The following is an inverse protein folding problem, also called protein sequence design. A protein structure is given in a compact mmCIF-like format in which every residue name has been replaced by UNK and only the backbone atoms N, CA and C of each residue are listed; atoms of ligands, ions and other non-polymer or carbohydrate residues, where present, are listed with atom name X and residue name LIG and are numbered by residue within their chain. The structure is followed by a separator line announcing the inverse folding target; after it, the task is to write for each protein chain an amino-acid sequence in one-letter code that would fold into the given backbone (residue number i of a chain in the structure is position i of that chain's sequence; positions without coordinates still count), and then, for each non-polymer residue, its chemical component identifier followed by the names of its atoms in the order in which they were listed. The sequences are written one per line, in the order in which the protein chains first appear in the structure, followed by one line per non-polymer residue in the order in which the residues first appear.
data_IF_051026225343
#
_entry.id   IF_051026225343
#
_cell.length_a   1.000
_cell.length_b   1.000
_cell.length_c   1.000
_cell.angle_alpha   90.00
_cell.angle_beta   90.00
_cell.angle_gamma   90.00
#
_symmetry.space_group_name_H-M   'P 1'
#
loop_
_entity.id
_entity.type
_entity.pdbx_description
1 polymer ?
#
# COMPACT_ATOMS: atom_id res chain seq x y z
N UNK A 1 10.15 -25.66 15.05
CA UNK A 1 9.34 -26.49 14.30
C UNK A 1 9.98 -26.95 12.66
N UNK A 2 10.42 -26.53 12.24
CA UNK A 2 10.83 -26.55 10.89
C UNK A 2 12.36 -26.24 10.37
N UNK A 3 12.97 -26.24 9.27
CA UNK A 3 14.19 -25.99 9.11
C UNK A 3 15.73 -26.93 9.88
N UNK A 4 16.61 -25.87 9.60
CA UNK A 4 17.99 -26.52 10.76
C UNK A 4 17.88 -26.86 12.12
N UNK A 5 16.83 -26.29 12.76
CA UNK A 5 16.84 -26.16 13.94
C UNK A 5 15.88 -27.25 14.47
N UNK A 6 14.88 -28.62 13.92
CA UNK A 6 13.88 -29.16 14.30
C UNK A 6 14.46 -29.98 15.22
N UNK A 7 14.10 -30.50 16.14
CA UNK A 7 14.24 -31.33 17.48
C UNK A 7 15.16 -30.48 18.55
N UNK A 8 15.66 -29.52 17.77
CA UNK A 8 16.87 -28.94 18.87
C UNK A 8 15.86 -27.89 20.48
N UNK A 9 16.31 -27.56 21.24
CA UNK A 9 15.73 -26.58 22.08
C UNK A 9 16.18 -25.33 21.91
N UNK A 10 14.71 -24.57 21.85
CA UNK A 10 14.59 -23.42 21.51
C UNK A 10 15.34 -22.38 22.13
N UNK A 11 16.65 -21.70 21.29
CA UNK A 11 16.98 -20.76 22.05
C UNK A 11 16.91 -19.11 21.14
N UNK A 12 16.58 -18.54 22.43
CA UNK A 12 16.71 -17.03 21.82
C UNK A 12 17.80 -16.30 21.25
N UNK A 13 17.71 -15.89 20.11
CA UNK A 13 18.72 -14.82 20.00
C UNK A 13 18.74 -13.19 20.65
N UNK A 14 19.82 -12.46 20.47
CA UNK A 14 19.46 -11.16 21.09
C UNK A 14 18.80 -10.79 20.66
N UNK A 15 18.68 -10.40 19.33
CA UNK A 15 17.50 -9.51 18.95
C UNK A 15 16.28 -10.43 18.77
N UNK A 16 15.80 -11.17 19.37
CA UNK A 16 14.50 -11.48 19.88
C UNK A 16 14.10 -11.23 21.21
N UNK A 17 14.99 -11.39 22.25
CA UNK A 17 15.49 -11.32 23.39
C UNK A 17 14.86 -9.56 23.68
N UNK A 18 15.22 -8.67 23.05
CA UNK A 18 15.40 -7.67 23.10
C UNK A 18 13.98 -7.17 22.42
N UNK A 19 13.31 -7.58 21.54
CA UNK A 19 11.95 -7.54 21.21
C UNK A 19 11.23 -7.90 22.29
N UNK A 20 10.83 -9.18 23.03
CA UNK A 20 10.73 -9.42 24.29
C UNK A 20 10.16 -8.24 25.31
N UNK A 21 11.70 -7.96 25.59
CA UNK A 21 12.21 -6.71 26.93
C UNK A 21 11.35 -5.59 26.33
N UNK A 22 11.24 -5.25 24.97
CA UNK A 22 10.77 -4.50 24.62
C UNK A 22 8.76 -4.07 24.73
N UNK A 23 8.87 -5.39 24.14
CA UNK A 23 6.98 -5.94 24.47
C UNK A 23 6.70 -5.70 26.16
N UNK A 24 7.21 -6.63 27.39
CA UNK A 24 6.69 -6.62 28.15
C UNK A 24 7.55 -5.83 29.85
N UNK A 25 9.05 -5.49 29.46
CA UNK A 25 9.30 -4.60 30.51
C UNK A 25 9.04 -3.14 30.65
N UNK A 26 7.92 -2.89 30.08
CA UNK A 26 7.10 -1.31 29.93
C UNK A 26 5.64 -1.72 29.28
N UNK A 27 4.83 -0.98 29.62
CA UNK A 27 3.36 -1.16 28.99
C UNK A 27 3.46 -0.31 27.57
N UNK A 28 2.87 -1.60 26.90
CA UNK A 28 2.79 -2.22 25.30
C UNK A 28 1.24 -2.43 25.19
N UNK A 29 1.12 -0.82 24.22
CA UNK A 29 -0.50 -1.85 23.83
C UNK A 29 -0.76 -1.95 22.37
N UNK A 30 1.04 -1.53 21.65
CA UNK A 30 0.80 -2.08 19.76
C UNK A 30 2.44 -1.98 19.73
N UNK A 31 2.60 -3.59 19.35
CA UNK A 31 4.37 -3.60 19.01
C UNK A 31 3.95 -4.21 17.28
N UNK A 32 4.84 -3.38 17.23
CA UNK A 32 5.08 -3.66 15.33
C UNK A 32 6.63 -3.70 14.80
N UNK A 33 6.57 -5.20 14.41
CA UNK A 33 7.83 -5.94 14.28
C UNK A 33 7.76 -5.73 12.40
N UNK A 34 8.71 -4.98 11.67
CA UNK A 34 8.64 -4.75 10.18
C UNK A 34 10.30 -5.28 10.16
N UNK A 35 10.31 -6.45 9.33
CA UNK A 35 11.76 -6.85 8.36
C UNK A 35 11.22 -7.84 7.51
N UNK A 36 12.03 -8.02 6.71
CA UNK A 36 12.14 -9.14 5.29
C UNK A 36 11.67 -10.47 5.67
N UNK A 37 11.30 -11.05 4.89
CA UNK A 37 11.14 -12.25 4.77
C UNK A 37 11.81 -13.92 5.82
N UNK A 38 11.41 -14.48 6.26
CA UNK A 38 12.53 -15.54 6.80
C UNK A 38 12.96 -15.35 7.98
N UNK A 39 12.92 -14.16 8.38
CA UNK A 39 13.06 -14.08 9.88
C UNK A 39 12.92 -14.87 11.12
N UNK A 40 11.77 -15.60 11.35
CA UNK A 40 10.97 -16.25 11.87
C UNK A 40 10.27 -15.80 12.98
N UNK A 41 9.69 -14.61 12.28
CA UNK A 41 8.51 -13.67 12.91
C UNK A 41 7.15 -14.37 13.45
N UNK A 42 6.63 -15.10 12.28
CA UNK A 42 5.80 -16.21 12.89
C UNK A 42 5.73 -17.09 13.77
N UNK A 43 7.11 -17.71 13.80
CA UNK A 43 7.45 -19.30 15.11
C UNK A 43 7.96 -18.05 16.55
N UNK A 44 8.15 -17.05 16.56
CA UNK A 44 8.61 -16.12 17.71
C UNK A 44 6.92 -15.75 18.15
N UNK A 45 6.14 -15.25 17.38
CA UNK A 45 4.77 -15.09 17.51
C UNK A 45 3.64 -16.43 17.76
N UNK A 46 3.97 -17.63 17.33
CA UNK A 46 3.89 -18.88 17.80
C UNK A 46 4.07 -18.98 19.40
N UNK A 47 5.35 -18.67 19.57
CA UNK A 47 5.96 -19.17 21.32
C UNK A 47 5.03 -17.82 22.14
N UNK A 48 4.77 -16.36 21.72
CA UNK A 48 4.36 -15.69 22.29
C UNK A 48 2.23 -15.96 22.70
N UNK A 49 1.68 -16.57 21.69
CA UNK A 49 0.44 -16.96 21.44
C UNK A 49 0.30 -18.24 22.80
N UNK A 50 1.41 -19.13 23.08
CA UNK A 50 1.56 -20.13 24.31
C UNK A 50 2.09 -19.16 25.19
N UNK A 51 2.79 -18.20 25.22
CA UNK A 51 2.85 -17.42 26.50
C UNK A 51 2.13 -16.76 27.23
N UNK A 52 0.67 -16.53 26.52
CA UNK A 52 -0.52 -15.82 26.84
C UNK A 52 -2.03 -17.16 26.93
N UNK A 53 -1.33 -18.09 26.37
CA UNK A 53 -2.69 -19.35 26.46
C UNK A 53 -2.17 -20.23 27.90
N UNK A 54 -0.91 -20.45 28.17
CA UNK A 54 -0.82 -20.96 29.24
C UNK A 54 0.04 -21.05 30.09
N UNK A 55 1.38 -19.72 29.65
CA UNK A 55 2.26 -19.44 30.32
C UNK A 55 1.90 -18.41 31.35
N UNK A 56 3.45 -17.48 31.76
CA UNK A 56 2.90 -16.72 33.18
C UNK A 56 2.41 -15.67 32.61
N UNK A 57 1.89 -15.28 31.23
CA UNK A 57 0.92 -14.24 31.04
C UNK A 57 -0.34 -14.32 30.12
N UNK A 58 -0.48 -15.12 30.94
CA UNK A 58 -1.56 -15.96 30.81
C UNK A 58 -2.68 -15.32 31.98
N UNK A 59 -3.76 -15.15 31.66
CA UNK A 59 -4.80 -14.38 32.15
C UNK A 59 -6.12 -15.39 31.95
N UNK A 60 -7.05 -15.54 33.02
CA UNK A 60 -8.22 -16.26 33.04
C UNK A 60 -8.84 -16.27 32.55
N UNK A 61 -9.54 -17.10 31.41
CA UNK A 61 -10.88 -16.51 30.64
C UNK A 61 -10.11 -15.43 29.79
N UNK A 62 -9.51 -15.03 29.44
CA UNK A 62 -9.00 -14.91 28.01
C UNK A 62 -9.18 -15.34 26.95
N UNK A 63 -9.58 -14.36 25.51
CA UNK A 63 -9.32 -14.14 24.17
C UNK A 63 -8.40 -14.17 23.76
N UNK A 64 -7.25 -14.99 22.56
CA UNK A 64 -6.01 -14.64 21.66
C UNK A 64 -6.69 -15.14 20.54
N UNK A 65 -5.91 -13.89 19.48
CA UNK A 65 -6.74 -14.05 18.13
C UNK A 65 -5.64 -14.18 17.30
N UNK A 66 -5.20 -14.73 16.33
CA UNK A 66 -4.02 -14.21 15.17
C UNK A 66 -5.19 -14.17 13.95
N UNK A 67 -4.17 -12.87 13.28
CA UNK A 67 -5.51 -12.06 11.82
C UNK A 67 -4.59 -12.18 10.79
N UNK A 68 -5.01 -12.83 9.59
CA UNK A 68 -4.37 -12.57 8.59
C UNK A 68 -5.17 -12.30 7.33
N UNK A 69 -4.72 -11.61 6.07
CA UNK A 69 -6.06 -11.56 5.03
C UNK A 69 -6.73 -12.81 4.63
N UNK A 70 -5.97 -14.50 4.19
CA UNK A 70 -6.09 -15.43 4.15
C UNK A 70 -7.14 -16.05 5.21
N UNK A 71 -7.34 -17.27 5.02
CA UNK A 71 -7.82 -18.22 5.97
C UNK A 71 -6.37 -19.37 5.98
N UNK A 72 -5.94 -19.12 4.80
CA UNK A 72 -4.42 -20.54 4.61
C UNK A 72 -3.08 -19.45 5.56
N UNK A 73 -3.18 -18.19 5.35
CA UNK A 73 -2.07 -17.63 6.18
C UNK A 73 -2.35 -17.79 7.49
N UNK A 74 -3.84 -16.94 7.70
CA UNK A 74 -4.20 -17.38 8.96
C UNK A 74 -3.57 -18.91 10.14
N UNK A 75 -4.04 -19.91 9.33
CA UNK A 75 -3.72 -21.31 10.08
C UNK A 75 -2.31 -21.37 9.83
N UNK A 76 -1.20 -20.57 9.49
CA UNK A 76 0.35 -20.92 9.59
C UNK A 76 1.01 -20.68 11.15
N UNK A 77 0.19 -19.35 11.45
CA UNK A 77 0.65 -19.53 13.33
C UNK A 77 0.24 -20.15 13.71
N UNK A 78 -1.38 -21.32 13.56
CA UNK A 78 -2.14 -22.19 14.41
C UNK A 78 -1.17 -23.40 13.95
N UNK A 79 -0.42 -23.57 13.08
CA UNK A 79 -0.16 -24.52 12.47
C UNK A 79 1.35 -25.00 13.25
N UNK A 80 2.29 -23.53 13.49
CA UNK A 80 3.23 -23.92 14.14
C UNK A 80 3.21 -23.95 15.79
N UNK A 81 2.07 -23.10 16.52
CA UNK A 81 1.89 -23.30 17.91
C UNK A 81 1.26 -24.71 17.96
N UNK A 82 0.57 -25.25 17.45
CA UNK A 82 0.27 -27.07 17.44
C UNK A 82 1.51 -27.79 17.52
N UNK A 83 2.44 -27.32 16.77
CA UNK A 83 3.38 -28.18 16.90
C UNK A 83 3.91 -28.25 17.67
N UNK A 84 4.39 -26.60 18.48
CA UNK A 84 4.96 -26.41 19.46
C UNK A 84 4.43 -27.58 20.76
N UNK A 85 3.10 -27.70 20.70
CA UNK A 85 2.50 -28.52 21.62
C UNK A 85 2.79 -29.40 21.51
N UNK A 86 2.29 -30.57 20.36
CA UNK A 86 2.52 -31.66 20.39
C UNK A 86 4.06 -31.92 20.51
N UNK A 87 4.97 -31.23 20.43
CA UNK A 87 6.58 -31.83 20.52
C UNK A 87 6.79 -31.76 22.34
N UNK A 88 5.80 -30.64 22.97
CA UNK A 88 6.45 -30.63 24.19
C UNK A 88 5.59 -31.69 25.26
N UNK A 89 6.17 -32.55 26.08
CA UNK A 89 4.75 -33.72 27.10
C UNK A 89 4.41 -32.73 28.26
N UNK A 90 4.84 -31.36 28.62
CA UNK A 90 4.22 -30.67 29.42
C UNK A 90 3.30 -29.61 29.06
N UNK A 91 3.43 -29.08 27.48
CA UNK A 91 2.30 -28.28 26.69
C UNK A 91 1.08 -29.43 26.77
N UNK A 92 1.35 -30.10 25.97
CA UNK A 92 0.42 -31.31 25.49
C UNK A 92 -0.73 -31.55 26.36
N UNK A 93 -0.05 -31.51 28.05
CA UNK A 93 -0.97 -32.10 28.81
C UNK A 93 -1.92 -30.59 29.81
N UNK A 94 -1.56 -29.51 29.17
CA UNK A 94 -2.72 -28.31 29.56
C UNK A 94 -3.11 -28.23 28.87
N UNK A 95 -2.86 -27.98 26.96
CA UNK A 95 -3.43 -27.66 25.46
C UNK A 95 -4.56 -28.52 24.67
N UNK A 96 -5.24 -28.36 24.44
CA UNK A 96 -6.40 -28.76 23.88
C UNK A 96 -6.29 -28.23 22.33
N UNK A 97 -5.63 -29.25 21.81
CA UNK A 97 -5.64 -28.96 20.09
C UNK A 97 -7.27 -29.07 18.82
N UNK A 98 -7.96 -28.23 18.49
CA UNK A 98 -8.96 -28.28 17.88
C UNK A 98 -8.90 -28.17 16.12
N UNK A 99 -7.93 -28.68 15.58
CA UNK A 99 -7.46 -28.68 14.22
C UNK A 99 -8.50 -28.30 12.99
N UNK A 100 -9.43 -28.51 13.21
CA UNK A 100 -10.70 -28.17 12.03
C UNK A 100 -10.81 -26.68 12.44
N UNK A 101 -10.81 -26.60 13.62
CA UNK A 101 -11.49 -24.75 14.32
C UNK A 101 -10.87 -23.64 14.35
N UNK A 102 -8.91 -24.61 14.15
CA UNK A 102 -8.00 -23.40 14.52
C UNK A 102 -7.79 -22.76 15.41
N UNK A 103 -7.95 -24.01 16.45
CA UNK A 103 -7.82 -23.08 18.07
C UNK A 103 -7.09 -24.08 18.82
N UNK A 104 -6.69 -23.05 19.65
CA UNK A 104 -6.10 -23.99 21.17
C UNK A 104 -7.03 -23.86 22.09
N UNK A 105 -6.86 -24.28 23.07
CA UNK A 105 -7.85 -24.26 24.43
C UNK A 105 -7.07 -24.95 25.77
N UNK A 106 -6.72 -24.18 26.63
CA UNK A 106 -6.53 -24.02 27.83
C UNK A 106 -7.70 -24.30 28.78
N UNK A 107 -7.77 -25.36 28.73
CA UNK A 107 -9.33 -25.76 30.30
C UNK A 107 -8.95 -25.52 31.65
N UNK A 108 -7.87 -25.29 32.06
CA UNK A 108 -7.54 -24.96 33.74
C UNK A 108 -7.98 -23.33 33.73
N UNK A 109 -7.34 -22.71 32.57
CA UNK A 109 -7.25 -21.51 32.87
C UNK A 109 -8.70 -20.61 31.78
N UNK A 110 -9.08 -21.58 31.18
CA UNK A 110 -10.09 -21.16 30.29
C UNK A 110 -9.84 -19.98 29.12
N UNK A 111 -8.74 -19.86 28.89
CA UNK A 111 -8.09 -19.29 27.81
C UNK A 111 -8.50 -20.15 26.65
N UNK A 112 -8.38 -19.34 25.87
CA UNK A 112 -8.19 -19.72 23.93
C UNK A 112 -7.76 -18.78 23.31
N UNK A 113 -7.25 -20.28 22.21
CA UNK A 113 -6.16 -18.94 20.61
C UNK A 113 -6.93 -19.37 19.73
N UNK A 114 -7.46 -18.12 18.93
CA UNK A 114 -8.15 -18.65 17.51
C UNK A 114 -7.68 -17.96 16.23
N UNK A 115 -7.19 -18.87 15.13
CA UNK A 115 -6.88 -18.09 14.35
C UNK A 115 -7.99 -17.67 12.83
N UNK A 116 -7.91 -16.12 12.72
CA UNK A 116 -9.40 -15.51 11.94
C UNK A 116 -8.61 -15.06 10.26
N UNK A 117 -9.53 -15.00 9.91
CA UNK A 117 -9.31 -14.53 8.67
C UNK A 117 -10.42 -13.34 8.48
N UNK A 118 -10.35 -12.96 7.47
CA UNK A 118 -11.03 -11.38 7.15
C UNK A 118 -12.50 -11.87 6.77
N UNK A 119 -13.08 -12.80 6.44
CA UNK A 119 -14.48 -12.98 6.57
C UNK A 119 -15.03 -13.91 8.02
N UNK A 120 -14.43 -13.93 8.56
CA UNK A 120 -14.80 -14.58 9.72
C UNK A 120 -14.71 -13.48 11.38
N UNK A 121 -14.01 -12.69 11.32
CA UNK A 121 -13.97 -11.56 12.51
C UNK A 121 -15.10 -10.43 12.33
N UNK A 122 -16.21 -10.75 11.49
CA UNK A 122 -17.36 -10.12 11.67
C UNK A 122 -18.28 -10.65 12.59
N UNK A 123 -18.20 -11.64 12.85
CA UNK A 123 -19.37 -12.80 13.15
C UNK A 123 -19.09 -13.24 14.65
N UNK A 124 -18.45 -12.49 15.52
CA UNK A 124 -18.12 -13.07 16.54
C UNK A 124 -18.28 -12.00 17.84
N UNK A 125 -18.48 -12.10 19.03
CA UNK A 125 -18.32 -11.04 19.78
C UNK A 125 -16.77 -11.14 20.62
N UNK A 126 -15.95 -10.17 20.09
CA UNK A 126 -14.95 -10.23 20.53
C UNK A 126 -14.35 -9.68 21.66
N UNK A 127 -13.53 -9.98 22.03
CA UNK A 127 -12.55 -9.00 23.35
C UNK A 127 -11.61 -9.98 23.96
N UNK A 128 -10.08 -9.39 22.57
CA UNK A 128 -9.28 -10.30 22.70
C UNK A 128 -8.28 -9.24 23.74
N UNK A 129 -7.76 -10.18 24.28
CA UNK A 129 -6.60 -10.12 25.38
C UNK A 129 -5.35 -9.80 24.59
N UNK A 130 -4.62 -10.84 23.71
CA UNK A 130 -3.96 -10.50 22.46
C UNK A 130 -4.19 -10.71 21.53
N UNK A 131 -3.96 -10.28 20.17
CA UNK A 131 -3.97 -10.18 18.77
C UNK A 131 -2.87 -10.08 18.14
N UNK A 132 -2.69 -10.63 17.49
CA UNK A 132 -1.39 -10.71 16.12
C UNK A 132 -2.01 -10.65 14.54
N UNK A 133 -1.13 -9.26 14.22
CA UNK A 133 -1.61 -9.51 12.65
C UNK A 133 -0.40 -9.95 12.02
N UNK A 134 -0.88 -10.69 11.31
CA UNK A 134 0.39 -11.32 10.52
C UNK A 134 0.44 -10.98 9.00
N UNK A 135 1.16 -10.45 8.87
CA UNK A 135 1.66 -10.09 6.72
C UNK A 135 0.23 -8.55 7.24
N UNK A 136 0.43 -7.62 7.78
CA UNK A 136 -0.44 -6.69 7.90
C UNK A 136 -0.52 -5.67 6.60
N UNK A 137 1.19 -5.19 6.11
CA UNK A 137 1.58 -5.25 4.72
C UNK A 137 1.19 -5.52 3.77
N UNK A 138 0.66 -6.56 3.56
CA UNK A 138 -0.19 -6.97 2.29
C UNK A 138 -1.26 -5.97 2.11
N UNK A 139 -2.25 -5.65 3.21
CA UNK A 139 -3.63 -4.57 3.18
C UNK A 139 -3.17 -3.62 2.35
N UNK A 140 -3.93 -3.28 1.47
CA UNK A 140 -3.83 -2.14 0.54
C UNK A 140 -4.51 -1.02 0.42
N UNK A 141 -4.33 -0.32 0.39
CA UNK A 141 -5.32 1.14 1.03
C UNK A 141 -4.84 1.28 2.69
N UNK A 142 -5.79 2.41 3.40
CA UNK A 142 -5.23 3.48 4.71
C UNK A 142 -6.25 2.20 5.67
N UNK A 143 -6.75 1.30 5.26
CA UNK A 143 -7.86 0.84 5.96
C UNK A 143 -8.34 -1.07 6.24
N UNK A 144 -8.32 -1.56 7.07
CA UNK A 144 -8.47 -3.00 7.09
C UNK A 144 -9.97 -2.75 8.37
N UNK A 145 -10.73 -3.68 7.67
CA UNK A 145 -12.29 -3.84 8.53
C UNK A 145 -11.51 -5.00 9.67
N UNK A 146 -10.98 -5.98 9.27
CA UNK A 146 -10.58 -7.35 9.79
C UNK A 146 -9.54 -6.20 11.15
N UNK A 147 -8.38 -5.43 10.27
CA UNK A 147 -8.08 -4.52 11.91
C UNK A 147 -8.38 -3.68 12.59
N UNK A 148 -9.44 -3.15 12.27
CA UNK A 148 -10.19 -2.15 12.95
C UNK A 148 -11.62 -3.09 13.76
N UNK A 149 -12.35 -4.13 13.68
CA UNK A 149 -12.98 -4.96 14.13
C UNK A 149 -12.28 -5.36 15.90
N UNK A 150 -10.81 -5.83 15.57
CA UNK A 150 -9.79 -6.20 16.32
C UNK A 150 -9.46 -5.53 17.28
N UNK A 151 -9.44 -4.18 16.94
CA UNK A 151 -8.64 -3.32 17.74
C UNK A 151 -9.95 -2.58 18.49
N UNK A 152 -10.78 -2.26 17.83
CA UNK A 152 -11.91 -1.84 18.74
C UNK A 152 -12.83 -2.97 19.68
N UNK A 153 -12.74 -4.44 19.55
CA UNK A 153 -13.15 -5.15 20.52
C UNK A 153 -11.90 -5.46 21.55
N UNK A 154 -10.86 -4.64 21.68
CA UNK A 154 -9.94 -5.00 22.57
C UNK A 154 -10.29 -4.10 23.20
N UNK A 155 -11.14 -2.86 23.62
CA UNK A 155 -11.45 -2.36 24.11
C UNK A 155 -12.33 -2.38 25.66
N UNK A 156 -12.84 -3.43 25.82
CA UNK A 156 -13.21 -4.63 26.83
C UNK A 156 -11.81 -4.68 28.05
N UNK A 157 -10.56 -4.76 27.50
CA UNK A 157 -9.65 -4.92 28.10
C UNK A 157 -8.65 -4.15 28.75
N UNK A 158 -8.07 -4.46 29.86
CA UNK A 158 -7.60 -3.57 30.68
C UNK A 158 -6.26 -3.30 30.43
N UNK A 159 -5.66 -4.11 29.69
CA UNK A 159 -4.13 -4.22 29.14
C UNK A 159 -4.12 -4.82 27.67
N UNK A 160 -4.96 -4.67 26.36
CA UNK A 160 -4.84 -5.80 25.70
C UNK A 160 -3.73 -5.30 24.84
N UNK A 161 -3.06 -6.04 23.90
CA UNK A 161 -1.80 -5.94 23.75
C UNK A 161 -1.82 -6.48 22.02
N UNK A 162 -1.61 -5.78 20.97
CA UNK A 162 -1.73 -5.87 19.81
C UNK A 162 -0.52 -5.78 19.34
N UNK A 163 0.13 -7.41 18.40
CA UNK A 163 1.40 -7.50 18.03
C UNK A 163 1.08 -7.34 16.50
N UNK A 164 2.04 -6.79 15.80
CA UNK A 164 1.83 -6.50 14.51
C UNK A 164 3.44 -6.96 13.70
N UNK A 165 3.45 -8.20 12.53
CA UNK A 165 4.41 -8.79 12.20
C UNK A 165 4.13 -8.81 10.65
N UNK A 166 5.15 -7.93 10.30
CA UNK A 166 5.26 -7.89 8.69
C UNK A 166 6.29 -7.60 7.95
N UNK A 167 6.42 -7.73 6.49
CA UNK A 167 7.21 -6.88 5.63
C UNK A 167 6.83 -5.26 6.17
N UNK A 168 7.20 -3.73 5.52
CA UNK A 168 6.51 -3.23 5.05
C UNK A 168 5.84 -3.01 3.90
N UNK A 169 4.27 -2.43 4.22
CA UNK A 169 3.38 -2.07 3.06
C UNK A 169 4.10 -1.41 1.62
N UNK A 170 4.14 -1.83 0.49
CA UNK A 170 4.18 -1.10 -0.60
C UNK A 170 4.72 0.49 -0.49
N UNK A 171 3.63 0.63 -0.40
CA UNK A 171 2.74 2.73 -0.39
C UNK A 171 2.82 3.00 1.04
N UNK A 172 3.40 4.47 0.82
CA UNK A 172 2.81 5.13 2.25
C UNK A 172 1.32 5.28 2.72
N UNK A 173 0.37 5.29 1.80
CA UNK A 173 -0.70 5.62 2.10
C UNK A 173 -1.47 4.27 2.29
N UNK A 174 -0.74 3.04 2.82
CA UNK A 174 -1.17 1.69 2.72
C UNK A 174 -1.15 1.62 5.10
N UNK A 175 -2.07 1.12 5.28
CA UNK A 175 -2.35 1.18 6.95
C UNK A 175 -0.93 0.78 7.26
N UNK A 176 -0.35 -0.35 7.16
CA UNK A 176 1.03 -0.17 7.98
C UNK A 176 1.87 0.50 7.88
N UNK A 177 1.54 1.42 6.77
CA UNK A 177 2.99 2.43 6.73
C UNK A 177 2.49 3.60 7.76
N UNK A 178 1.17 3.45 7.62
CA UNK A 178 0.42 4.69 8.72
C UNK A 178 0.75 4.61 10.15
N UNK A 179 0.59 3.17 10.49
CA UNK A 179 0.86 3.04 11.99
C UNK A 179 2.40 2.91 12.41
N UNK A 180 3.37 2.26 11.62
CA UNK A 180 4.93 2.77 11.39
C UNK A 180 5.02 4.08 11.76
N UNK A 181 4.66 4.87 11.09
CA UNK A 181 4.73 6.67 11.25
C UNK A 181 4.91 7.30 12.20
N UNK A 182 3.27 6.66 12.60
CA UNK A 182 2.54 7.17 13.68
C UNK A 182 3.49 6.70 15.09
N UNK A 183 3.67 5.64 15.32
CA UNK A 183 4.39 4.89 15.92
C UNK A 183 6.00 5.59 16.46
N UNK A 184 6.76 5.65 14.93
CA UNK A 184 8.07 6.74 15.09
C UNK A 184 7.85 7.86 15.70
N UNK A 185 6.50 8.94 15.36
CA UNK A 185 6.34 9.69 15.91
C UNK A 185 6.61 9.89 17.78
N UNK A 186 6.03 9.05 18.32
CA UNK A 186 6.67 8.73 20.04
C UNK A 186 5.47 9.53 20.49
N UNK A 187 4.21 9.75 19.89
CA UNK A 187 2.92 10.71 20.48
C UNK A 187 2.50 9.71 21.12
N UNK A 188 2.25 8.29 21.22
CA UNK A 188 2.06 7.20 22.45
C UNK A 188 2.94 6.30 22.43
N UNK A 189 3.84 6.51 23.56
CA UNK A 189 4.66 6.06 23.76
C UNK A 189 4.44 4.59 24.35
N UNK A 190 3.40 4.19 24.17
CA UNK A 190 2.91 2.34 24.02
C UNK A 190 2.53 1.77 22.61
N UNK A 191 2.70 2.36 21.93
CA UNK A 191 2.92 1.75 20.63
C UNK A 191 4.66 2.02 20.24
N UNK A 192 4.63 0.56 20.04
CA UNK A 192 6.21 0.52 19.56
C UNK A 192 6.56 -0.18 18.45
N UNK A 193 7.58 0.37 17.31
CA UNK A 193 8.01 0.49 16.39
C UNK A 193 9.65 -0.41 16.39
N UNK A 194 9.55 -1.73 15.87
CA UNK A 194 11.17 -2.39 15.69
C UNK A 194 11.26 -2.43 14.12
N UNK A 195 12.00 -1.78 12.93
CA UNK A 195 11.74 -1.76 11.56
C UNK A 195 13.36 -2.19 11.31
N UNK A 196 13.74 -3.17 10.55
CA UNK A 196 15.00 -2.88 9.50
C UNK A 196 14.50 -3.45 8.20
N UNK A 197 15.03 -2.27 7.68
CA UNK A 197 14.84 -1.90 6.06
C UNK A 197 16.31 -1.59 5.88
N UNK A 198 16.58 -1.43 4.13
CA UNK A 198 17.87 -1.36 3.57
C UNK A 198 17.07 0.13 3.26
N UNK A 199 18.35 1.06 3.22
CA UNK A 199 18.07 2.45 2.70
C UNK A 199 17.55 2.14 1.60
N UNK A 200 17.06 3.36 0.54
CA UNK A 200 17.10 3.38 -0.56
C UNK A 200 18.01 3.60 -1.81
N UNK A 201 18.56 4.71 -1.12
CA UNK A 201 19.97 4.60 -1.72
C UNK A 201 21.19 3.85 -1.96
N UNK A 202 21.04 2.57 -1.29
CA UNK A 202 21.96 1.99 -1.47
C UNK A 202 22.03 0.82 -2.82
N UNK A 203 22.97 0.15 -2.33
CA UNK A 203 22.99 -1.18 -3.84
C UNK A 203 22.15 -2.29 -3.27
N UNK A 204 20.90 -2.59 -3.84
CA UNK A 204 20.04 -3.46 -3.24
C UNK A 204 20.70 -4.84 -3.24
N UNK A 205 21.34 -4.61 -3.70
CA UNK A 205 22.10 -6.24 -4.30
C UNK A 205 23.04 -6.75 -3.37
N UNK A 206 23.56 -5.80 -2.19
CA UNK A 206 24.90 -6.19 -1.56
C UNK A 206 24.50 -6.48 -0.35
N UNK A 207 25.47 -7.81 -0.06
CA UNK A 207 25.27 -8.22 1.47
C UNK A 207 24.59 -7.29 2.91
N UNK A 208 25.49 -5.97 2.77
CA UNK A 208 24.93 -4.68 3.54
C UNK A 208 23.70 -4.40 3.68
N UNK A 209 23.39 -4.41 2.44
CA UNK A 209 21.81 -4.09 2.15
C UNK A 209 20.33 -5.05 2.92
N UNK A 210 20.68 -6.62 2.30
CA UNK A 210 20.33 -7.66 3.01
C UNK A 210 20.61 -7.77 4.48
N UNK A 211 21.49 -7.62 4.96
CA UNK A 211 21.50 -7.76 6.62
C UNK A 211 20.95 -6.37 7.35
N UNK A 212 20.82 -5.17 7.35
CA UNK A 212 20.29 -3.93 7.75
C UNK A 212 18.24 -4.66 7.44
N UNK A 213 18.14 -5.14 6.64
CA UNK A 213 16.91 -5.61 6.83
C UNK A 213 16.59 -7.25 7.11
N UNK A 214 17.66 -7.77 7.63
CA UNK A 214 17.54 -9.12 8.31
C UNK A 214 18.50 -9.54 9.16
N UNK A 215 17.92 -9.40 10.65
CA UNK A 215 18.51 -9.29 11.44
C UNK A 215 19.12 -10.80 12.02
N UNK A 216 18.82 -11.99 10.98
CA UNK A 216 19.18 -13.09 11.47
C UNK A 216 19.90 -13.74 10.15
N UNK A 217 20.15 -12.60 9.06
CA UNK A 217 20.72 -13.56 7.41
C UNK A 217 21.34 -14.19 8.51
N UNK A 218 22.52 -14.40 8.70
CA UNK A 218 23.98 -15.07 9.43
C UNK A 218 23.56 -16.22 10.30
N UNK A 219 22.32 -16.18 11.08
CA UNK A 219 22.18 -17.04 11.90
C UNK A 219 21.44 -18.32 11.62
N UNK A 220 19.88 -17.85 10.63
CA UNK A 220 19.26 -19.34 10.49
C UNK A 220 18.70 -19.31 9.09
N UNK A 221 19.08 -18.23 8.16
CA UNK A 221 18.61 -17.75 7.12
C UNK A 221 19.47 -18.64 6.39
N UNK A 222 18.67 -19.18 4.78
CA UNK A 222 19.60 -19.95 3.62
C UNK A 222 20.38 -18.42 2.88
N UNK A 223 21.36 -18.50 2.99
CA UNK A 223 22.24 -17.12 2.53
C UNK A 223 22.30 -16.71 1.06
N UNK A 224 23.02 -18.36 0.77
CA UNK A 224 22.99 -18.81 -0.40
C UNK A 224 21.46 -18.26 -1.64
N UNK A 225 20.46 -18.59 -0.98
CA UNK A 225 18.95 -18.65 -1.75
C UNK A 225 18.86 -16.96 -1.26
N UNK A 226 19.30 -16.75 -0.67
CA UNK A 226 18.62 -15.32 -0.45
C UNK A 226 19.54 -14.23 -1.44
N UNK A 227 20.75 -14.91 -1.63
CA UNK A 227 21.53 -14.22 -2.73
C UNK A 227 21.50 -14.74 -4.19
N UNK A 228 20.55 -15.55 -4.30
CA UNK A 228 20.19 -16.02 -5.51
C UNK A 228 19.25 -14.96 -5.75
N UNK A 229 18.60 -15.40 -5.06
CA UNK A 229 17.24 -14.11 -5.30
C UNK A 229 17.60 -12.68 -5.18
N UNK A 230 18.57 -12.23 -5.01
CA UNK A 230 19.24 -10.65 -5.27
C UNK A 230 19.81 -11.07 -7.00
N UNK A 231 20.53 -12.26 -7.09
CA UNK A 231 21.21 -12.18 -8.02
C UNK A 231 20.05 -12.20 -9.78
N UNK A 232 19.14 -12.33 -9.31
CA UNK A 232 17.32 -13.09 -10.17
C UNK A 232 17.04 -11.67 -10.44
N UNK A 233 16.84 -11.16 -8.94
CA UNK A 233 16.27 -9.80 -9.23
C UNK A 233 16.71 -8.85 -10.09
N UNK A 234 18.25 -8.57 -10.09
CA UNK A 234 19.31 -7.75 -10.65
C UNK A 234 19.19 -7.83 -12.26
N UNK A 235 18.94 -9.24 -12.80
CA UNK A 235 18.79 -9.85 -13.99
C UNK A 235 17.61 -9.82 -14.87
N UNK A 236 16.47 -9.53 -13.47
CA UNK A 236 14.93 -9.27 -13.82
C UNK A 236 14.54 -8.31 -13.58
N UNK A 237 14.87 -7.05 -13.89
CA UNK A 237 14.04 -5.83 -13.24
C UNK A 237 12.60 -5.65 -13.04
N UNK A 238 11.75 -6.67 -13.47
CA UNK A 238 10.83 -6.78 -13.15
C UNK A 238 10.33 -7.52 -11.74
N UNK A 239 11.02 -8.58 -11.08
CA UNK A 239 11.39 -8.63 -9.97
C UNK A 239 12.17 -7.82 -8.70
N UNK A 240 12.70 -6.47 -9.14
CA UNK A 240 13.24 -6.15 -8.40
C UNK A 240 12.21 -5.65 -7.25
N UNK A 241 11.00 -4.56 -7.34
CA UNK A 241 9.94 -3.72 -6.97
C UNK A 241 9.67 -5.21 -5.49
N UNK A 242 9.39 -6.52 -5.84
CA UNK A 242 9.14 -7.68 -5.02
C UNK A 242 10.21 -8.28 -4.26
N UNK A 243 11.41 -8.24 -4.58
CA UNK A 243 12.91 -7.82 -4.05
C UNK A 243 12.68 -7.03 -3.05
N UNK A 244 13.08 -5.97 -3.30
CA UNK A 244 12.61 -4.53 -2.31
C UNK A 244 12.14 -4.63 -1.06
N UNK A 245 10.87 -5.19 -1.60
CA UNK A 245 9.46 -4.92 -0.24
C UNK A 245 9.73 -6.34 0.42
N UNK A 246 10.15 -7.36 -0.06
CA UNK A 246 9.85 -8.48 0.30
C UNK A 246 11.64 -9.09 1.34
N UNK A 247 12.80 -8.90 1.13
CA UNK A 247 14.05 -9.08 1.27
C UNK A 247 14.47 -7.76 2.20
N UNK A 248 14.59 -7.06 1.35
CA UNK A 248 14.88 -5.69 1.99
C UNK A 248 13.72 -4.75 2.68
N UNK A 249 12.97 -5.27 2.57
CA UNK A 249 11.99 -4.13 3.84
C UNK A 249 11.38 -3.04 3.23
N UNK A 250 11.86 -2.81 2.15
CA UNK A 250 11.34 -1.48 1.60
C UNK A 250 10.33 -1.29 1.34
N UNK A 251 9.56 0.38 1.16
CA UNK A 251 8.48 0.87 0.68
C UNK A 251 8.82 1.02 -0.59
N UNK A 252 8.14 0.05 -1.39
CA UNK A 252 8.14 0.14 -3.09
C UNK A 252 7.10 -0.39 -3.66
N UNK A 253 6.55 0.82 -4.42
CA UNK A 253 5.67 -0.31 -5.17
C UNK A 253 5.71 -1.21 -5.90
N UNK A 254 5.13 -2.40 -5.78
CA UNK A 254 5.53 -3.68 -6.68
C UNK A 254 4.70 -3.06 -8.09
N UNK A 255 3.94 -2.17 -8.29
CA UNK A 255 3.61 -1.79 -9.46
C UNK A 255 4.57 -1.04 -10.35
N UNK A 256 5.36 -2.16 -11.52
CA UNK A 256 6.38 -1.34 -12.31
C UNK A 256 5.97 -0.44 -12.83
N UNK A 257 6.55 1.00 -12.67
CA UNK A 257 5.95 2.18 -12.95
C UNK A 257 5.84 2.39 -14.58
N UNK A 258 4.97 2.74 -15.37
CA UNK A 258 5.11 3.00 -17.18
C UNK A 258 6.39 3.28 -17.44
N UNK A 259 6.63 4.19 -16.68
CA UNK A 259 8.30 4.75 -17.37
C UNK A 259 8.75 4.65 -16.48
N UNK A 260 10.23 4.67 -16.19
CA UNK A 260 11.39 5.07 -14.54
C UNK A 260 11.52 6.49 -14.63
N UNK A 261 11.22 7.13 -13.26
CA UNK A 261 11.56 8.52 -12.70
C UNK A 261 12.66 9.11 -14.06
N UNK A 262 13.41 8.67 -13.91
CA UNK A 262 15.13 9.10 -15.05
C UNK A 262 14.10 9.35 -16.00
N UNK A 263 13.53 8.36 -16.95
CA UNK A 263 12.85 8.88 -18.09
C UNK A 263 12.38 9.89 -18.38
N UNK A 264 11.22 10.30 -17.27
CA UNK A 264 10.45 10.79 -16.88
C UNK A 264 11.11 12.38 -17.04
N UNK A 265 11.96 12.59 -15.74
CA UNK A 265 12.44 13.48 -15.79
C UNK A 265 13.62 13.84 -16.84
N UNK A 266 13.98 13.70 -17.80
CA UNK A 266 14.65 13.78 -19.02
C UNK A 266 13.54 14.52 -19.69
N UNK A 267 12.55 14.40 -19.74
CA UNK A 267 11.75 15.24 -20.86
C UNK A 267 10.91 16.31 -19.76
N UNK A 268 11.48 16.82 -19.00
CA UNK A 268 10.97 17.73 -18.53
C UNK A 268 11.46 18.88 -18.43
N UNK A 269 11.77 19.75 -19.74
CA UNK A 269 11.79 20.69 -20.47
C UNK A 269 10.77 21.45 -19.96
N UNK A 270 10.95 22.67 -20.19
CA UNK A 270 10.00 24.33 -20.05
C UNK A 270 9.05 23.61 -21.93
N UNK A 271 7.47 23.78 -21.82
CA UNK A 271 6.87 23.69 -23.27
C UNK A 271 7.20 25.02 -23.59
N UNK A 272 7.52 25.00 -25.33
CA UNK A 272 7.41 26.02 -25.69
C UNK A 272 5.87 26.43 -26.63
N UNK A 273 5.27 27.36 -25.95
CA UNK A 273 4.07 26.98 -25.89
C UNK A 273 3.82 28.44 -27.03
N UNK A 274 2.98 27.74 -27.85
CA UNK A 274 2.87 29.64 -28.95
C UNK A 274 1.68 29.57 -29.88
N UNK A 275 1.21 30.98 -29.54
CA UNK A 275 0.04 31.24 -30.48
C UNK A 275 -0.14 30.99 -31.77
N UNK A 276 -1.28 29.99 -32.18
CA UNK A 276 -1.91 29.15 -33.43
C UNK A 276 -1.06 28.04 -33.59
N UNK A 277 -0.25 27.72 -32.71
CA UNK A 277 0.55 26.17 -33.12
C UNK A 277 -0.76 25.32 -33.19
N UNK A 278 -0.09 24.31 -33.53
CA UNK A 278 -0.89 23.04 -34.19
C UNK A 278 -0.89 22.12 -32.76
N UNK A 279 -2.36 21.61 -32.25
CA UNK A 279 -2.13 20.65 -31.27
C UNK A 279 -3.25 19.74 -31.65
N UNK A 280 -2.94 18.62 -30.86
CA UNK A 280 -3.90 17.38 -29.97
C UNK A 280 -4.02 17.67 -28.73
N UNK A 281 -5.26 17.13 -28.35
CA UNK A 281 -5.62 17.42 -26.56
C UNK A 281 -6.69 16.15 -26.74
N UNK A 282 -6.64 15.30 -25.27
CA UNK A 282 -7.14 14.49 -25.08
C UNK A 282 -8.09 14.78 -23.52
N UNK A 283 -9.17 14.67 -23.79
CA UNK A 283 -9.66 14.74 -22.64
C UNK A 283 -10.78 14.04 -21.56
N UNK A 284 -10.47 13.61 -20.53
CA UNK A 284 -10.71 13.32 -19.39
C UNK A 284 -12.10 13.80 -18.53
N UNK A 285 -13.64 13.31 -18.52
CA UNK A 285 -14.45 13.75 -18.04
C UNK A 285 -14.95 13.32 -16.68
N UNK A 286 -14.69 13.96 -15.59
CA UNK A 286 -14.94 12.91 -14.62
C UNK A 286 -16.64 13.38 -14.35
N UNK A 287 -17.25 12.45 -14.10
CA UNK A 287 -18.81 12.51 -13.63
C UNK A 287 -19.64 13.47 -12.41
N UNK A 288 -19.10 13.78 -11.06
CA UNK A 288 -19.22 14.43 -9.89
C UNK A 288 -17.78 15.40 -9.39
N UNK A 289 -17.20 14.74 -8.59
CA UNK A 289 -15.82 15.12 -7.70
C UNK A 289 -14.73 14.59 -8.31
N UNK A 290 -14.76 13.53 -8.82
CA UNK A 290 -13.02 13.65 -9.26
C UNK A 290 -12.34 14.40 -10.27
N UNK A 291 -11.03 14.04 -10.35
CA UNK A 291 -10.42 15.41 -11.67
C UNK A 291 -10.77 15.39 -13.02
N UNK A 292 -11.06 16.40 -13.41
CA UNK A 292 -11.38 16.57 -14.61
C UNK A 292 -9.81 16.73 -15.06
N UNK A 293 -9.76 16.83 -16.42
CA UNK A 293 -8.41 16.38 -17.03
C UNK A 293 -8.40 16.97 -18.34
N UNK A 294 -7.21 17.71 -19.08
CA UNK A 294 -7.29 17.75 -20.34
C UNK A 294 -5.38 17.97 -20.54
N UNK A 295 -5.52 17.26 -21.16
CA UNK A 295 -3.89 17.04 -21.82
C UNK A 295 -3.15 17.68 -23.26
N UNK A 296 -2.69 19.00 -23.61
CA UNK A 296 -2.60 19.38 -24.83
C UNK A 296 -1.35 19.34 -25.16
N UNK A 297 -0.72 18.85 -26.20
CA UNK A 297 0.72 18.26 -26.78
C UNK A 297 0.36 19.02 -28.50
N UNK A 298 1.37 19.70 -28.41
CA UNK A 298 1.82 19.89 -30.09
C UNK A 298 2.68 18.94 -30.88
N UNK A 299 3.05 19.78 -32.28
CA UNK A 299 3.60 18.92 -33.00
C UNK A 299 4.70 18.80 -32.58
N UNK A 300 5.19 20.00 -32.02
CA UNK A 300 6.74 19.84 -31.67
C UNK A 300 7.00 19.02 -30.49
N UNK A 301 6.34 18.98 -29.77
CA UNK A 301 6.13 17.62 -28.34
C UNK A 301 6.15 18.40 -27.08
N UNK A 302 5.69 19.63 -27.13
CA UNK A 302 5.58 20.26 -25.64
C UNK A 302 4.21 19.77 -25.36
N UNK A 303 4.15 18.99 -24.33
CA UNK A 303 2.65 18.71 -22.93
C UNK A 303 2.58 19.59 -22.24
N UNK A 304 1.23 20.21 -21.71
CA UNK A 304 0.55 20.82 -20.98
C UNK A 304 -0.62 20.55 -20.40
N UNK A 305 -0.68 20.58 -19.15
CA UNK A 305 -2.33 19.63 -18.80
C UNK A 305 -2.91 20.79 -18.26
N UNK A 306 -4.48 20.79 -18.13
CA UNK A 306 -5.70 21.22 -17.08
C UNK A 306 -6.12 20.95 -16.55
N UNK A 307 -6.08 21.13 -15.50
CA UNK A 307 -7.32 19.78 -14.52
C UNK A 307 -8.13 21.02 -13.87
N UNK A 308 -9.17 20.71 -13.54
CA UNK A 308 -10.33 21.08 -12.63
C UNK A 308 -10.87 20.22 -11.62
N UNK A 309 -11.08 20.63 -10.47
CA UNK A 309 -11.80 20.31 -9.19
C UNK A 309 -13.13 21.00 -8.98
N UNK A 310 -13.91 20.78 -8.69
CA UNK A 310 -15.12 21.72 -7.70
C UNK A 310 -13.96 21.73 -6.41
N UNK A 311 -14.42 23.39 -6.02
CA UNK A 311 -14.38 24.59 -5.35
C UNK A 311 -14.82 23.97 -3.92
N UNK A 312 -16.21 23.41 -3.29
CA UNK A 312 -16.52 22.96 -2.56
C UNK A 312 -15.94 21.94 -1.89
N UNK A 313 -15.83 22.00 -0.87
CA UNK A 313 -15.20 20.29 -0.41
C UNK A 313 -13.98 19.68 -0.54
N UNK A 314 -12.95 20.70 -1.41
CA UNK A 314 -11.05 21.10 -1.83
C UNK A 314 -10.50 20.31 -0.75
N UNK A 315 -10.39 21.26 0.50
CA UNK A 315 -9.98 20.48 1.58
C UNK A 315 -9.94 19.08 2.51
N UNK A 316 -10.88 19.08 2.13
CA UNK A 316 -11.74 17.88 2.85
C UNK A 316 -11.23 16.55 1.53
N UNK A 317 -11.53 16.80 0.44
CA UNK A 317 -10.78 15.56 -1.09
C UNK A 317 -9.45 15.90 -0.36
N UNK A 318 -8.50 16.67 -0.30
CA UNK A 318 -6.76 17.10 -0.09
C UNK A 318 -6.87 16.18 0.84
N UNK A 319 -7.49 15.95 2.24
CA UNK A 319 -6.98 15.13 3.31
C UNK A 319 -7.71 13.96 2.80
N UNK A 320 -9.00 13.87 2.18
CA UNK A 320 -9.51 12.28 2.27
C UNK A 320 -8.36 11.78 1.01
N UNK A 321 -7.65 12.23 -0.13
CA UNK A 321 -6.93 11.31 -1.13
C UNK A 321 -5.57 11.28 -0.87
N UNK A 322 -5.46 12.29 0.55
CA UNK A 322 -4.05 12.64 0.53
C UNK A 322 -2.97 13.60 -0.36
N UNK A 323 -3.94 14.02 -1.16
CA UNK A 323 -3.31 14.97 -2.29
C UNK A 323 -3.41 16.42 -2.02
N UNK A 324 -2.29 16.88 -2.01
CA UNK A 324 -2.48 19.03 -1.71
C UNK A 324 -2.92 19.33 -2.78
N UNK A 325 -4.29 19.36 -3.24
CA UNK A 325 -4.94 19.73 -4.25
C UNK A 325 -5.37 21.16 -3.41
N UNK A 326 -5.65 21.53 -3.06
CA UNK A 326 -5.35 23.27 -1.98
C UNK A 326 -4.37 23.78 -2.72
N UNK A 327 -3.29 23.10 -2.46
CA UNK A 327 -2.09 24.29 -2.61
C UNK A 327 -1.96 23.99 -4.22
N UNK A 328 -1.63 23.22 -5.03
CA UNK A 328 -1.78 23.04 -6.29
C UNK A 328 -3.06 24.09 -6.92
N UNK A 329 -4.45 24.23 -6.25
CA UNK A 329 -5.19 25.31 -6.85
C UNK A 329 -4.76 26.88 -6.56
N UNK A 330 -3.73 26.87 -4.98
CA UNK A 330 -2.94 28.58 -4.91
C UNK A 330 -1.96 28.46 -5.98
N UNK A 331 -0.98 27.64 -6.41
CA UNK A 331 -0.43 27.74 -7.36
C UNK A 331 -0.47 27.92 -8.78
N UNK A 332 -1.62 27.59 -8.94
CA UNK A 332 -2.63 27.65 -10.27
C UNK A 332 -2.58 26.58 -11.24
N UNK A 333 -1.78 25.49 -10.76
CA UNK A 333 -1.50 23.98 -11.42
C UNK A 333 -3.21 23.70 -11.52
N UNK A 334 -3.95 23.85 -11.07
CA UNK A 334 -5.05 23.00 -10.57
C UNK A 334 -6.76 23.80 -10.85
N UNK A 335 -7.36 24.24 -11.71
CA UNK A 335 -8.82 24.81 -11.79
C UNK A 335 -9.58 24.68 -11.09
N UNK A 336 -10.29 25.57 -9.99
CA UNK A 336 -11.57 25.24 -9.95
C UNK A 336 -12.86 25.95 -10.30
N UNK A 337 -13.80 24.74 -10.34
CA UNK A 337 -14.64 25.05 -10.58
C UNK A 337 -16.10 25.52 -9.38
N UNK A 338 -16.87 26.29 -9.56
CA UNK A 338 -17.84 26.73 -8.18
C UNK A 338 -18.57 25.59 -7.90
N UNK A 339 -18.79 25.35 -6.61
CA UNK A 339 -19.92 24.43 -6.55
C UNK A 339 -19.37 22.85 -6.12
N UNK A 340 -19.99 21.59 -5.50
CA UNK A 340 -20.01 20.78 -5.39
C UNK A 340 -19.39 19.79 -6.07
N UNK A 341 -19.46 19.78 -7.48
CA UNK A 341 -19.52 18.46 -8.64
C UNK A 341 -18.94 19.97 -9.96
N UNK A 342 -18.12 18.79 -10.80
CA UNK A 342 -17.51 19.69 -11.95
C UNK A 342 -18.83 20.38 -12.97
N UNK A 343 -18.33 21.77 -12.94
CA UNK A 343 -19.07 22.61 -13.54
C UNK A 343 -18.71 22.44 -15.02
N UNK A 344 -19.66 21.79 -16.07
CA UNK A 344 -19.11 21.50 -17.84
C UNK A 344 -18.78 23.18 -18.19
N UNK A 345 -20.03 23.75 -18.06
CA UNK A 345 -20.01 25.13 -18.30
C UNK A 345 -18.49 25.85 -18.73
N UNK A 346 -18.05 25.56 -16.97
CA UNK A 346 -16.51 25.61 -17.22
C UNK A 346 -15.27 25.33 -17.91
N UNK A 347 -15.38 24.26 -18.15
CA UNK A 347 -14.65 23.28 -18.67
C UNK A 347 -15.33 23.47 -20.19
N UNK A 348 -16.33 23.67 -20.97
CA UNK A 348 -16.47 24.32 -22.07
C UNK A 348 -15.94 25.56 -22.12
N UNK A 349 -16.23 26.31 -21.64
CA UNK A 349 -15.23 28.16 -22.02
C UNK A 349 -13.85 27.72 -22.04
N UNK A 350 -13.31 27.21 -20.89
CA UNK A 350 -12.19 26.66 -21.60
C UNK A 350 -11.34 26.63 -22.68
N UNK A 351 -12.28 25.15 -23.32
CA UNK A 351 -12.16 24.77 -24.45
C UNK A 351 -12.71 25.80 -25.37
N UNK A 352 -13.07 26.53 -25.69
CA UNK A 352 -13.56 27.54 -26.29
C UNK A 352 -12.23 28.53 -26.70
N UNK A 353 -11.18 28.90 -25.39
CA UNK A 353 -10.23 29.46 -25.22
C UNK A 353 -9.28 28.90 -26.40
N UNK A 354 -9.11 27.35 -25.95
CA UNK A 354 -8.26 26.80 -26.65
C UNK A 354 -8.41 26.78 -28.03
N UNK A 355 -9.11 26.33 -28.71
CA UNK A 355 -9.89 26.57 -30.34
C UNK A 355 -9.83 27.87 -30.46
N UNK A 356 -9.59 29.12 -29.82
CA UNK A 356 -9.22 30.43 -30.43
C UNK A 356 -8.22 30.61 -30.32
N UNK A 357 -7.40 29.99 -29.45
CA UNK A 357 -6.20 30.31 -29.28
C UNK A 357 -5.10 29.48 -30.18
N UNK A 358 -5.32 28.33 -30.18
CA UNK A 358 -4.47 27.45 -30.80
C UNK A 358 -5.47 26.55 -32.28
N UNK A 359 -4.61 25.53 -32.74
CA UNK A 359 -4.84 25.37 -34.34
C UNK A 359 -5.46 24.05 -33.67
N UNK A 360 -6.41 23.38 -32.86
CA UNK A 360 -6.53 21.91 -32.56
C UNK A 360 -6.91 21.01 -33.70
N UNK A 361 -6.39 20.50 -33.99
CA UNK A 361 -6.60 19.16 -34.95
C UNK A 361 -7.16 17.71 -34.98
N UNK A 362 -7.28 17.56 -33.43
CA UNK A 362 -8.30 16.96 -32.89
C UNK A 362 -8.20 16.75 -31.23
N UNK A 363 -9.21 16.57 -30.51
CA UNK A 363 -9.65 16.30 -29.22
C UNK A 363 -10.25 14.75 -28.77
N UNK A 364 -9.61 13.96 -28.33
CA UNK A 364 -9.70 12.57 -28.20
C UNK A 364 -10.98 12.86 -27.00
N UNK A 365 -11.68 12.05 -26.68
CA UNK A 365 -12.41 12.06 -25.34
C UNK A 365 -12.96 10.58 -25.07
N UNK A 366 -13.46 10.61 -23.49
CA UNK A 366 -14.08 9.29 -23.62
C UNK A 366 -15.44 9.61 -23.60
N UNK A 367 -16.36 8.49 -24.31
CA UNK A 367 -17.96 8.71 -24.62
C UNK A 367 -18.56 8.52 -23.07
N UNK A 368 -18.19 8.83 -21.95
CA UNK A 368 -19.09 8.35 -21.31
C UNK A 368 -20.28 10.22 -20.43
N UNK A 369 -19.04 10.90 -20.38
CA UNK A 369 -19.54 11.66 -19.87
C UNK A 369 -19.80 13.26 -21.10
N UNK A 370 -19.42 12.75 -22.07
CA UNK A 370 -19.74 13.98 -23.38
C UNK A 370 -20.98 14.52 -23.44
N UNK A 371 -21.75 13.62 -23.03
CA UNK A 371 -23.43 13.47 -23.18
C UNK A 371 -24.24 14.99 -22.61
N UNK A 372 -22.95 14.97 -21.48
CA UNK A 372 -23.15 16.56 -20.83
C UNK A 372 -22.61 17.57 -21.11
N UNK A 373 -21.40 17.56 -21.99
CA UNK A 373 -20.79 18.67 -22.14
C UNK A 373 -20.83 19.40 -23.47
N UNK A 374 -21.76 18.44 -24.44
CA UNK A 374 -21.80 18.67 -25.70
C UNK A 374 -22.80 20.31 -25.79
N UNK A 375 -24.37 20.03 -25.11
CA UNK A 375 -24.94 20.98 -24.99
C UNK A 375 -24.25 22.56 -24.13
N UNK A 376 -23.54 22.74 -23.45
CA UNK A 376 -22.38 23.77 -23.16
C UNK A 376 -21.34 24.10 -24.06
N UNK A 377 -20.68 23.48 -25.07
CA UNK A 377 -19.68 23.21 -26.69
C UNK A 377 -20.72 24.22 -27.22
N UNK A 378 -22.05 23.55 -28.09
CA UNK A 378 -22.78 24.17 -28.58
C UNK A 378 -22.85 25.75 -27.80
N UNK A 379 -23.32 25.95 -26.40
CA UNK A 379 -23.68 27.66 -26.03
C UNK A 379 -22.68 28.45 -26.13
N UNK A 380 -21.07 27.71 -25.74
CA UNK A 380 -19.93 28.10 -26.08
C UNK A 380 -19.54 28.94 -27.72
N UNK A 381 -20.23 28.49 -28.07
CA UNK A 381 -20.14 28.95 -29.78
C UNK A 381 -18.83 27.85 -30.71
N UNK A 382 -19.41 26.61 -30.26
CA UNK A 382 -18.83 25.86 -31.31
C UNK A 382 -19.31 25.56 -32.30
N UNK A 383 -18.87 26.01 -33.80
CA UNK A 383 -19.78 25.45 -34.75
C UNK A 383 -19.67 23.81 -35.08
N UNK A 384 -20.46 23.36 -36.14
CA UNK A 384 -20.43 21.90 -36.25
C UNK A 384 -18.92 21.39 -37.08
N UNK A 385 -18.49 22.16 -37.84
CA UNK A 385 -17.07 21.79 -38.43
C UNK A 385 -15.61 21.90 -36.88
N UNK A 386 -16.09 22.69 -36.00
CA UNK A 386 -15.34 22.63 -35.06
C UNK A 386 -15.75 21.37 -34.14
N UNK A 387 -16.84 20.64 -33.57
CA UNK A 387 -16.97 19.62 -32.97
C UNK A 387 -16.69 18.16 -34.07
N UNK A 388 -16.64 18.23 -35.15
CA UNK A 388 -15.76 16.98 -36.08
C UNK A 388 -14.65 17.36 -35.32
N UNK A 389 -13.94 17.65 -34.95
CA UNK A 389 -12.37 17.81 -34.02
C UNK A 389 -12.44 17.01 -32.91
N UNK A 390 -13.56 16.71 -32.63
CA UNK A 390 -13.73 15.90 -31.15
C UNK A 390 -13.80 14.51 -31.21
N UNK A 391 -13.35 13.49 -31.35
CA UNK A 391 -13.07 12.43 -31.49
C UNK A 391 -13.35 11.23 -30.53
N UNK A 392 -14.09 10.43 -30.08
CA UNK A 392 -14.38 9.63 -29.86
C UNK A 392 -12.82 8.74 -28.97
N UNK A 393 -12.81 8.62 -27.97
CA UNK A 393 -11.59 7.48 -27.93
C UNK A 393 -11.69 6.22 -26.65
N UNK A 394 -11.45 5.10 -27.38
CA UNK A 394 -11.99 3.99 -26.10
C UNK A 394 -10.81 3.74 -25.26
N UNK A 395 -11.37 3.76 -23.95
CA UNK A 395 -10.06 3.41 -22.65
C UNK A 395 -10.10 1.86 -22.54
N UNK A 396 -10.39 1.11 -23.46
CA UNK A 396 -10.52 -0.23 -23.63
C UNK A 396 -8.58 -0.66 -24.04
N UNK A 397 -8.44 -2.13 -23.82
CA UNK A 397 -6.72 -2.29 -24.23
C UNK A 397 -6.89 -2.23 -25.84
N UNK A 398 -7.84 -2.36 -26.70
CA UNK A 398 -7.41 -2.28 -28.14
C UNK A 398 -6.74 -0.93 -28.68
N UNK A 399 -7.97 0.54 -27.83
CA UNK A 399 -7.12 1.62 -27.89
C UNK A 399 -5.96 2.06 -27.21
N UNK A 400 -6.33 1.80 -26.41
CA UNK A 400 -5.40 2.06 -25.05
C UNK A 400 -3.66 1.80 -25.56
N UNK A 401 -3.57 0.65 -25.25
CA UNK A 401 -2.18 -0.12 -25.53
C UNK A 401 -1.15 0.03 -26.57
N UNK A 402 -1.49 0.57 -28.03
CA UNK A 402 -1.06 1.46 -29.18
C UNK A 402 -0.66 2.86 -28.76
N UNK A 403 -1.58 3.37 -28.19
CA UNK A 403 -1.65 4.95 -27.54
C UNK A 403 -0.17 4.85 -26.53
N UNK A 404 -0.38 4.03 -25.86
CA UNK A 404 0.54 3.61 -24.11
C UNK A 404 1.99 3.43 -24.90
N UNK A 405 2.02 2.59 -25.82
CA UNK A 405 3.48 2.28 -26.74
C UNK A 405 4.16 3.69 -27.27
N UNK A 406 3.29 4.24 -28.16
CA UNK A 406 3.63 5.52 -28.70
C UNK A 406 4.28 6.74 -27.75
N UNK A 407 3.37 6.81 -26.82
CA UNK A 407 3.96 7.39 -25.52
C UNK A 407 5.39 7.10 -24.73
N UNK A 408 5.54 5.73 -24.48
CA UNK A 408 6.61 5.00 -24.42
C UNK A 408 8.18 5.39 -25.43
N UNK A 409 7.62 5.08 -26.77
CA UNK A 409 8.21 5.56 -27.38
C UNK A 409 9.03 6.69 -27.49
N UNK A 410 8.18 7.91 -27.33
CA UNK A 410 8.69 9.69 -27.19
C UNK A 410 9.10 9.73 -26.15
N UNK A 411 8.91 9.03 -24.93
CA UNK A 411 10.12 9.64 -23.65
C UNK A 411 11.06 9.17 -23.70
N UNK A 412 11.37 7.45 -24.35
CA UNK A 412 12.31 7.11 -24.20
C UNK A 412 13.16 7.88 -25.80
N UNK A 413 12.56 8.24 -26.58
CA UNK A 413 13.33 9.24 -27.65
C UNK A 413 13.51 10.91 -27.15
N UNK A 414 13.26 11.37 -25.53
CA UNK A 414 13.32 12.58 -25.57
C UNK A 414 12.65 13.51 -26.26
N UNK A 415 11.15 13.11 -26.59
CA UNK A 415 10.38 14.06 -27.92
C UNK A 415 9.89 14.60 -27.67
N UNK A 416 9.55 14.59 -25.76
CA UNK A 416 8.12 15.33 -25.38
C UNK A 416 8.79 16.30 -23.91
N UNK A 417 8.30 17.55 -23.95
CA UNK A 417 8.58 18.35 -22.88
C UNK A 417 7.56 18.73 -22.09
N UNK A 418 7.44 18.05 -20.63
CA UNK A 418 6.29 18.58 -20.12
C UNK A 418 6.33 19.48 -19.27
N UNK A 419 7.11 20.35 -18.95
CA UNK A 419 7.65 20.80 -17.30
C UNK A 419 8.05 20.43 -16.40
N UNK A 420 8.30 20.70 -15.32
CA UNK A 420 8.71 20.41 -14.24
C UNK A 420 7.78 20.07 -12.96
#
# INVERSE_FOLDING_TARGET
PEGKLVGQKVKLTKHQRDWLCMIYDTPTRMFILSMGRKNAKTALSAFIVLLHLCGPEARANSQLYSAAQSRDQAAILFELAAKVVRMSSDLSQYVNIRDTAKELLCSELGTFYKALSADAATKFGLSPALVIHDELGQVVGPRSQLYEALETASAAQENPLSIIISTQAPTDADLLSLLIDDAKTGADKRNKVILYTAQLDCDPFSDEAIRAANPHFDVFMNVEEVRRQASDAKRLPSREPAYRNLILNQRVEARTPFVSRAVWNENGGEPAIQARQRIWAGLDLSSVSDLTALVSVSDAGDVWPTFWLPEEGIAEKSRNDRVPYDLWASEGLLELTPGRSIEYRFVARWLRELFDDFDVQALAFDRHNMRFLTPWLVEAGFTDDELLRFKPFGQGYISMSPALRELEARLLAKSLHHGM
#
